data_IF_637848439386
#
_entry.id   IF_637848439386
#
_cell.length_a   1.000
_cell.length_b   1.000
_cell.length_c   1.000
_cell.angle_alpha   90.00
_cell.angle_beta   90.00
_cell.angle_gamma   90.00
#
_symmetry.space_group_name_H-M   'P 1'
#
loop_
_entity.id
_entity.type
_entity.pdbx_description
1 polymer ?
#
# COMPACT_ATOMS: atom_id res chain seq x y z
N UNK A 1 -19.72 -8.14 -8.45
CA UNK A 1 -19.18 -6.47 -7.41
C UNK A 1 -18.76 -5.60 -8.22
N UNK A 2 -18.02 -5.93 -9.73
CA UNK A 2 -17.41 -5.07 -10.67
C UNK A 2 -19.03 -4.45 -11.80
N UNK A 3 -19.64 -5.37 -11.88
CA UNK A 3 -20.38 -4.96 -13.03
C UNK A 3 -21.53 -3.87 -11.53
N UNK A 4 -21.78 -4.36 -10.99
CA UNK A 4 -22.37 -3.43 -9.47
C UNK A 4 -21.66 -1.85 -8.88
N UNK A 5 -20.23 -1.77 -9.55
CA UNK A 5 -19.77 -0.78 -9.08
C UNK A 5 -19.57 -0.84 -7.64
N UNK A 6 -19.68 -1.92 -6.99
CA UNK A 6 -19.49 -2.19 -5.65
C UNK A 6 -17.51 -2.30 -5.40
N UNK A 7 -17.46 -1.04 -4.12
CA UNK A 7 -15.74 -1.62 -4.15
C UNK A 7 -15.21 -2.18 -3.32
N UNK A 8 -14.21 -2.92 -3.51
CA UNK A 8 -13.87 -4.48 -3.43
C UNK A 8 -12.19 -3.77 -2.86
N UNK A 9 -12.20 -4.10 -1.08
CA UNK A 9 -11.21 -4.29 -0.08
C UNK A 9 -10.41 -5.68 -0.48
N UNK A 10 -9.14 -5.75 0.09
CA UNK A 10 -8.51 -6.73 0.35
C UNK A 10 -7.34 -6.78 1.92
N UNK A 11 -7.73 -7.95 2.34
CA UNK A 11 -7.36 -7.99 3.41
C UNK A 11 -6.35 -9.24 4.34
N UNK A 12 -5.18 -9.06 4.91
CA UNK A 12 -5.11 -10.79 5.42
C UNK A 12 -5.78 -11.60 6.18
N UNK A 13 -7.02 -10.65 6.40
CA UNK A 13 -7.71 -11.49 7.16
C UNK A 13 -7.22 -12.73 8.14
N UNK A 14 -6.13 -12.07 8.90
CA UNK A 14 -5.32 -12.96 9.79
C UNK A 14 -5.49 -13.23 11.07
N UNK A 15 -5.61 -14.85 10.71
CA UNK A 15 -6.28 -15.21 12.28
C UNK A 15 -6.11 -16.88 12.01
N UNK A 16 -5.93 -17.71 13.47
CA UNK A 16 -4.92 -18.83 13.34
C UNK A 16 -5.15 -20.43 13.05
N UNK A 17 -7.03 -19.78 12.29
CA UNK A 17 -7.97 -20.74 11.97
C UNK A 17 -7.79 -21.13 10.37
N UNK A 18 -8.51 -20.10 9.58
CA UNK A 18 -8.78 -19.97 8.16
C UNK A 18 -7.59 -19.26 7.67
N UNK A 19 -6.74 -18.45 8.11
CA UNK A 19 -6.17 -17.39 7.63
C UNK A 19 -5.09 -16.84 8.32
N UNK A 20 -4.16 -17.84 7.92
CA UNK A 20 -2.35 -17.56 8.79
C UNK A 20 -1.35 -16.93 8.04
N UNK A 21 -1.76 -16.28 7.14
CA UNK A 21 -1.11 -14.87 6.22
C UNK A 21 -1.01 -13.90 7.30
N UNK A 22 0.47 -13.64 7.19
CA UNK A 22 1.21 -12.03 7.66
C UNK A 22 1.22 -11.15 6.83
N UNK A 23 1.21 -11.60 5.72
CA UNK A 23 1.84 -10.73 4.75
C UNK A 23 0.42 -10.34 3.65
N UNK A 24 0.46 -8.59 4.01
CA UNK A 24 -0.63 -7.90 2.77
C UNK A 24 -0.34 -8.11 1.24
N UNK A 25 0.81 -8.00 0.83
CA UNK A 25 1.53 -7.75 -0.43
C UNK A 25 1.13 -9.22 -0.77
N UNK A 26 1.16 -10.47 0.06
CA UNK A 26 1.05 -12.14 -0.11
C UNK A 26 -0.45 -12.03 -1.13
N UNK A 27 -1.28 -11.59 -0.41
CA UNK A 27 -3.18 -11.02 -0.32
C UNK A 27 -3.38 -10.02 -1.36
N UNK A 28 -2.50 -8.90 -1.66
CA UNK A 28 -2.69 -8.66 -2.97
C UNK A 28 -2.61 -9.23 -4.25
N UNK A 29 -0.99 -10.21 -3.95
CA UNK A 29 -0.77 -11.44 -5.21
C UNK A 29 -1.95 -12.34 -5.32
N UNK A 30 -2.47 -12.65 -4.39
CA UNK A 30 -3.64 -13.43 -4.22
C UNK A 30 -5.02 -13.44 -4.58
N UNK A 31 -5.30 -11.76 -4.62
CA UNK A 31 -6.44 -11.42 -5.28
C UNK A 31 -6.54 -11.20 -6.56
N UNK A 32 -5.35 -10.94 -7.01
CA UNK A 32 -4.65 -10.88 -8.40
C UNK A 32 -5.11 -12.23 -9.00
N UNK A 33 -4.39 -13.39 -8.18
CA UNK A 33 -4.15 -14.67 -8.98
C UNK A 33 -5.32 -15.23 -9.13
N UNK A 34 -6.43 -15.32 -7.91
CA UNK A 34 -7.12 -16.34 -7.52
C UNK A 34 -8.46 -15.86 -7.72
N UNK A 35 -8.85 -14.46 -7.50
CA UNK A 35 -10.23 -13.24 -7.62
C UNK A 35 -9.78 -12.56 -9.00
N UNK A 36 -8.40 -12.51 -9.80
CA UNK A 36 -8.70 -11.78 -11.12
C UNK A 36 -9.00 -10.62 -10.85
N UNK A 37 -8.84 -9.87 -9.50
CA UNK A 37 -8.38 -8.45 -9.45
C UNK A 37 -7.39 -8.10 -10.19
N UNK A 38 -7.23 -6.92 -10.59
CA UNK A 38 -6.10 -5.91 -11.32
C UNK A 38 -4.98 -5.60 -10.62
N UNK A 39 -4.14 -5.34 -11.22
CA UNK A 39 -3.13 -4.88 -10.00
C UNK A 39 -3.85 -3.17 -9.58
N UNK A 40 -4.23 -2.38 -10.27
CA UNK A 40 -4.95 -1.21 -9.90
C UNK A 40 -6.02 -1.42 -8.35
N UNK A 41 -6.94 -2.89 -8.69
CA UNK A 41 -8.21 -2.95 -8.08
C UNK A 41 -7.29 -3.94 -6.74
N UNK A 42 -6.68 -4.13 -6.65
CA UNK A 42 -5.36 -5.02 -5.61
C UNK A 42 -4.79 -3.89 -5.01
N UNK A 43 -4.52 -2.51 -5.64
CA UNK A 43 -3.71 -1.49 -5.23
C UNK A 43 -4.98 -0.45 -4.36
N UNK A 44 -6.13 -0.66 -4.40
CA UNK A 44 -7.00 0.20 -4.26
C UNK A 44 -8.04 -0.42 -3.33
N UNK A 45 -7.69 -1.51 -3.26
CA UNK A 45 -8.43 -2.53 -2.35
C UNK A 45 -7.54 -2.52 -0.95
N UNK A 46 -6.18 -2.48 -1.14
CA UNK A 46 -5.15 -2.15 0.64
C UNK A 46 -5.24 -0.64 0.85
N UNK A 47 -5.64 0.23 -0.05
CA UNK A 47 -5.47 1.69 0.13
C UNK A 47 -6.80 2.37 0.13
N UNK A 48 -7.31 3.09 -0.52
CA UNK A 48 -8.82 3.58 -0.66
C UNK A 48 -9.96 2.65 0.15
N UNK A 49 -10.23 1.98 -0.39
CA UNK A 49 -11.32 0.73 -0.46
C UNK A 49 -11.08 0.41 0.88
N UNK A 50 -9.54 -0.04 1.34
CA UNK A 50 -9.47 -0.64 3.31
C UNK A 50 -9.74 0.81 3.74
N UNK A 51 -9.63 1.70 3.50
CA UNK A 51 -9.91 3.16 4.43
C UNK A 51 -11.19 3.61 4.43
N UNK A 52 -12.20 3.04 3.69
CA UNK A 52 -13.14 3.49 3.54
C UNK A 52 -14.08 2.16 4.36
N UNK A 53 -13.53 0.78 4.18
CA UNK A 53 -14.48 -0.23 4.86
C UNK A 53 -13.79 0.14 6.70
N UNK A 54 -13.19 0.93 6.89
CA UNK A 54 -13.10 1.45 8.24
C UNK A 54 -13.47 2.47 8.77
N UNK A 55 -14.18 3.31 7.59
CA UNK A 55 -14.57 4.60 8.27
C UNK A 55 -13.58 5.58 8.05
N UNK A 56 -12.34 5.72 7.60
CA UNK A 56 -11.18 6.59 7.52
C UNK A 56 -11.17 6.97 6.25
N UNK A 57 -11.85 6.73 5.25
CA UNK A 57 -11.87 7.57 4.04
C UNK A 57 -11.68 9.08 3.95
N UNK A 58 -11.66 9.84 4.77
CA UNK A 58 -11.43 11.13 4.94
C UNK A 58 -10.17 11.59 5.55
N UNK A 59 -9.10 10.56 5.92
CA UNK A 59 -7.83 10.75 6.29
C UNK A 59 -6.84 9.50 5.78
N UNK A 60 -7.48 8.19 5.33
CA UNK A 60 -6.22 7.59 4.97
C UNK A 60 -6.85 6.73 3.44
N UNK A 61 -5.89 6.41 3.32
CA UNK A 61 -5.95 5.61 1.93
C UNK A 61 -5.71 6.47 0.55
N UNK A 62 -5.31 7.57 0.38
CA UNK A 62 -5.07 8.53 -0.59
C UNK A 62 -3.66 9.74 -0.06
N UNK A 63 -3.41 9.94 -1.08
CA UNK A 63 -2.07 11.18 -0.73
C UNK A 63 -2.74 11.95 -1.57
N UNK A 64 -3.15 12.99 -0.73
CA UNK A 64 -3.18 14.66 -1.28
C UNK A 64 -3.14 15.01 -0.31
N UNK A 65 -2.90 16.85 -0.60
CA UNK A 65 -3.02 17.78 0.19
C UNK A 65 -4.09 17.73 1.43
N UNK A 66 -3.74 18.40 2.64
CA UNK A 66 -4.70 18.29 3.87
C UNK A 66 -5.14 17.04 4.85
N UNK A 67 -4.36 16.10 3.96
CA UNK A 67 -4.49 14.55 5.06
C UNK A 67 -3.36 14.28 5.37
N UNK A 68 -3.01 13.61 6.19
CA UNK A 68 -2.22 12.60 7.13
C UNK A 68 -0.92 12.09 6.18
N UNK A 69 0.15 12.48 6.31
CA UNK A 69 1.45 12.30 5.64
C UNK A 69 1.91 10.54 5.78
N UNK A 70 1.06 9.49 4.91
CA UNK A 70 0.99 8.16 5.15
C UNK A 70 1.14 7.80 4.45
N UNK A 71 2.29 7.09 4.15
CA UNK A 71 2.92 6.22 2.93
C UNK A 71 3.79 5.34 2.68
N UNK A 72 4.32 4.08 1.46
CA UNK A 72 5.68 3.92 1.96
C UNK A 72 6.18 4.27 0.18
N UNK A 73 7.29 4.57 0.96
CA UNK A 73 8.57 4.41 -0.57
C UNK A 73 9.24 3.39 -0.86
N UNK A 74 8.84 2.67 -1.88
CA UNK A 74 9.15 1.19 -2.51
C UNK A 74 10.44 1.55 -3.15
N UNK A 75 11.43 0.94 -3.38
CA UNK A 75 12.46 1.04 -4.55
C UNK A 75 12.10 0.36 -5.83
N UNK A 76 10.42 0.23 -6.39
CA UNK A 76 10.20 0.01 -7.88
C UNK A 76 10.11 0.64 -8.77
N UNK A 77 10.29 0.30 -9.99
CA UNK A 77 10.12 0.65 -11.20
C UNK A 77 8.23 1.24 -11.56
N UNK A 78 8.04 -0.39 -11.52
CA UNK A 78 6.48 -0.30 -11.77
C UNK A 78 5.28 -0.81 -10.06
N UNK A 79 4.20 -0.44 -10.17
CA UNK A 79 3.38 -1.17 -9.55
C UNK A 79 3.06 -2.11 -8.91
N UNK A 80 3.33 -3.08 -10.30
CA UNK A 80 3.00 -4.36 -10.22
C UNK A 80 3.98 -5.00 -9.79
N UNK A 81 5.04 -4.56 -9.40
CA UNK A 81 5.85 -5.67 -8.51
C UNK A 81 5.06 -6.21 -7.11
N UNK A 82 4.12 -4.71 -6.44
CA UNK A 82 3.91 -4.88 -5.27
C UNK A 82 2.70 -6.37 -5.18
N UNK A 83 2.27 -6.75 -6.43
CA UNK A 83 1.49 -7.89 -5.95
C UNK A 83 1.98 -9.42 -7.06
N UNK A 84 2.95 -8.59 -7.71
CA UNK A 84 3.66 -9.91 -8.54
C UNK A 84 4.56 -10.97 -7.74
N UNK A 85 5.51 -10.47 -6.50
CA UNK A 85 6.16 -11.46 -5.77
C UNK A 85 5.22 -12.40 -4.50
N UNK A 86 5.77 -13.65 -4.76
CA UNK A 86 5.13 -14.59 -3.49
C UNK A 86 6.04 -14.51 -2.53
N UNK A 87 5.38 -13.57 -1.55
CA UNK A 87 5.62 -14.09 0.06
C UNK A 87 7.08 -12.68 0.25
N UNK A 88 7.42 -12.00 -0.24
CA UNK A 88 8.66 -11.56 -0.39
C UNK A 88 8.04 -10.39 0.66
N UNK A 89 9.34 -9.52 1.46
CA UNK A 89 9.21 -8.76 2.37
C UNK A 89 10.49 -7.45 1.91
N UNK A 90 9.66 -6.85 0.45
CA UNK A 90 10.66 -5.90 0.12
C UNK A 90 11.36 -4.85 1.31
N UNK A 91 12.50 -4.01 1.17
CA UNK A 91 12.73 -2.88 1.66
C UNK A 91 11.70 -1.95 1.54
N UNK A 92 12.03 -0.81 1.97
CA UNK A 92 11.02 0.06 1.76
C UNK A 92 11.16 1.44 3.29
N UNK A 93 11.44 2.54 2.74
CA UNK A 93 10.71 3.30 3.92
C UNK A 93 9.80 3.73 3.75
N UNK A 94 9.06 3.69 5.00
CA UNK A 94 7.54 4.21 5.44
C UNK A 94 7.34 5.39 6.53
N UNK A 95 6.65 6.19 6.13
CA UNK A 95 6.57 7.23 6.44
C UNK A 95 5.15 7.25 7.01
N UNK A 96 4.94 7.54 8.43
CA UNK A 96 3.76 7.69 9.60
C UNK A 96 3.63 9.50 9.58
N UNK A 97 1.98 10.12 9.39
CA UNK A 97 2.39 11.18 9.92
C UNK A 97 3.41 11.87 9.69
N UNK A 98 3.98 12.23 8.52
CA UNK A 98 5.00 12.96 8.02
C UNK A 98 6.17 12.66 8.79
N UNK A 99 6.52 11.53 9.50
CA UNK A 99 7.82 11.17 9.85
C UNK A 99 8.59 9.49 9.73
N UNK A 100 9.84 10.00 9.38
CA UNK A 100 10.27 7.80 8.92
C UNK A 100 10.27 6.89 10.14
N UNK A 101 9.54 6.29 10.00
CA UNK A 101 9.50 5.07 11.33
C UNK A 101 10.16 4.18 10.54
N UNK A 102 10.77 3.83 9.41
CA UNK A 102 11.15 2.80 9.04
C UNK A 102 12.29 3.06 7.81
N UNK A 103 13.48 2.16 7.47
CA UNK A 103 14.38 2.86 6.41
C UNK A 103 15.06 4.16 6.47
N UNK A 104 16.24 4.13 5.60
CA UNK A 104 17.25 5.79 5.98
C UNK A 104 16.77 6.12 4.81
N UNK A 105 15.71 7.93 5.12
CA UNK A 105 16.07 8.80 4.33
C UNK A 105 16.92 9.13 3.74
N UNK A 106 17.93 9.12 3.14
CA UNK A 106 19.01 10.17 2.65
C UNK A 106 18.52 11.52 2.70
N UNK A 107 18.48 12.33 3.64
CA UNK A 107 18.08 13.73 3.58
C UNK A 107 19.28 14.42 3.38
N UNK A 108 19.03 14.89 2.18
CA UNK A 108 19.63 15.76 1.62
C UNK A 108 19.95 16.82 2.41
N UNK A 109 21.09 17.44 3.16
CA UNK A 109 20.87 18.73 3.73
C UNK A 109 20.14 19.83 3.46
N UNK A 110 19.87 20.90 4.39
CA UNK A 110 18.78 22.21 3.42
C UNK A 110 20.29 23.38 3.44
N UNK A 111 20.40 23.23 1.86
CA UNK A 111 21.82 24.12 1.81
C UNK A 111 22.88 23.96 0.16
N UNK A 112 22.42 22.73 -0.42
CA UNK A 112 23.39 22.48 -1.56
C UNK A 112 22.65 23.55 -2.40
N UNK A 113 23.15 24.35 -2.96
CA UNK A 113 22.41 25.21 -4.36
C UNK A 113 23.02 24.35 -5.89
N UNK A 114 21.74 23.91 -6.74
CA UNK A 114 21.65 23.22 -7.73
C UNK A 114 22.96 23.81 -8.58
N UNK A 115 23.83 23.10 -8.98
CA UNK A 115 24.99 23.29 -9.61
C UNK A 115 25.05 24.38 -10.34
N UNK A 116 25.34 25.27 -10.73
CA UNK A 116 26.03 25.86 -11.82
C UNK A 116 27.35 25.13 -12.34
#
# INVERSE_FOLDING_TARGET
LRAAGVPMAVSTDHNPGTSPALSLLLMANMACTLFRLTVPEALAGITQHAARALGLQDSHGLLASHRPANFVLWPFVESAELAYWLGQKPVCTIVRQGRVVQGSVQTCPPGEPDGA
#
